data_IF_519153862270
#
_entry.id   IF_519153862270
#
_cell.length_a   1.000
_cell.length_b   1.000
_cell.length_c   1.000
_cell.angle_alpha   90.00
_cell.angle_beta   90.00
_cell.angle_gamma   90.00
#
_symmetry.space_group_name_H-M   'P 1'
#
loop_
_entity.id
_entity.type
_entity.pdbx_description
1 polymer ?
#
# COMPACT_ATOMS: atom_id res chain seq x y z
N UNK A 1 6.10 36.98 5.02
CA UNK A 1 6.18 35.73 4.48
C UNK A 1 4.82 35.75 3.69
N UNK A 2 4.73 34.76 2.44
CA UNK A 2 3.89 34.57 2.01
C UNK A 2 2.88 33.66 2.71
N UNK A 3 1.68 33.60 3.07
CA UNK A 3 0.79 32.91 3.83
C UNK A 3 0.46 31.32 2.59
N UNK A 4 0.36 30.24 2.95
CA UNK A 4 -0.02 28.91 2.32
C UNK A 4 -1.59 29.34 2.40
N UNK A 5 -2.56 29.70 2.95
CA UNK A 5 -3.72 30.06 2.67
C UNK A 5 -3.94 30.92 1.28
N UNK A 6 -3.40 31.69 0.74
CA UNK A 6 -3.44 32.58 -0.53
C UNK A 6 -2.87 31.87 -1.86
N UNK A 7 -2.51 30.91 -1.69
CA UNK A 7 -1.66 29.80 -2.94
C UNK A 7 -2.43 29.52 -4.00
N UNK A 8 -2.69 29.04 -5.03
CA UNK A 8 -3.65 28.96 -6.02
C UNK A 8 -3.80 26.91 -5.23
N UNK A 9 -5.54 26.69 -5.97
CA UNK A 9 -5.75 25.36 -5.94
C UNK A 9 -4.22 24.38 -7.04
N UNK A 10 -3.60 25.05 -7.84
CA UNK A 10 -2.93 24.05 -8.67
C UNK A 10 -1.87 23.81 -7.82
N UNK A 11 -0.65 24.97 -7.39
CA UNK A 11 -0.14 24.85 -6.66
C UNK A 11 0.03 24.62 -5.15
N UNK A 12 -1.05 24.39 -4.64
CA UNK A 12 -1.30 23.69 -3.07
C UNK A 12 -1.68 22.27 -3.74
N UNK A 13 -2.33 21.90 -4.67
CA UNK A 13 -2.34 20.66 -4.97
C UNK A 13 -0.86 19.90 -5.45
N UNK A 14 0.02 20.30 -5.92
CA UNK A 14 1.20 20.39 -6.18
C UNK A 14 1.97 20.18 -4.96
N UNK A 15 2.25 20.86 -3.89
CA UNK A 15 3.08 21.14 -2.65
C UNK A 15 2.57 19.68 -1.88
N UNK A 16 1.34 18.87 -2.05
CA UNK A 16 0.29 17.95 -1.33
C UNK A 16 0.32 16.99 -2.05
N UNK A 17 1.24 16.50 -3.24
CA UNK A 17 1.68 15.68 -3.97
C UNK A 17 3.11 15.49 -3.41
N UNK A 18 3.82 16.04 -2.51
CA UNK A 18 5.12 15.81 -2.61
C UNK A 18 5.13 15.74 -0.85
N UNK A 19 3.87 15.96 -0.17
CA UNK A 19 3.93 15.39 1.03
C UNK A 19 3.90 14.27 1.50
N UNK A 20 4.25 14.22 2.95
CA UNK A 20 4.18 12.69 3.48
C UNK A 20 2.73 12.68 3.96
N UNK A 21 2.10 11.48 4.69
CA UNK A 21 0.71 11.45 5.25
C UNK A 21 0.66 12.52 6.00
N UNK A 22 1.64 12.00 7.14
CA UNK A 22 1.37 12.81 8.54
C UNK A 22 1.47 14.48 8.21
N UNK A 23 2.07 14.83 7.56
CA UNK A 23 1.89 16.48 6.87
C UNK A 23 0.93 16.66 5.82
N UNK A 24 0.41 15.81 5.55
CA UNK A 24 -0.80 16.10 4.43
C UNK A 24 -1.86 16.08 5.81
N UNK A 25 -2.02 15.21 6.79
CA UNK A 25 -3.46 15.51 7.62
C UNK A 25 -3.13 16.23 8.40
N UNK A 26 -1.71 16.62 8.80
CA UNK A 26 -1.99 18.16 9.94
C UNK A 26 -2.01 19.32 9.13
N UNK A 27 -1.79 19.17 7.47
CA UNK A 27 -2.30 20.70 7.13
C UNK A 27 -3.76 20.39 6.93
N UNK A 28 -4.21 19.60 6.58
CA UNK A 28 -5.71 19.23 6.59
C UNK A 28 -6.52 19.88 7.60
N UNK A 29 -6.27 19.01 8.78
CA UNK A 29 -6.80 19.69 10.52
C UNK A 29 -6.25 20.91 10.82
N UNK A 30 -5.30 21.82 10.01
CA UNK A 30 -5.19 23.24 10.63
C UNK A 30 -6.23 24.13 10.34
N UNK A 31 -6.96 24.05 9.37
CA UNK A 31 -8.19 24.79 8.88
C UNK A 31 -9.15 23.61 8.02
N UNK A 32 -10.11 24.11 8.54
CA UNK A 32 -11.47 23.76 7.71
C UNK A 32 -11.77 24.12 5.87
N UNK A 33 -10.60 25.44 5.58
CA UNK A 33 -10.98 25.54 3.92
C UNK A 33 -9.78 24.55 3.07
N UNK A 34 -8.92 24.53 3.96
CA UNK A 34 -7.75 23.25 3.58
C UNK A 34 -8.55 21.66 3.41
N UNK A 35 -9.48 21.67 4.24
CA UNK A 35 -10.43 20.13 4.36
C UNK A 35 -10.83 19.69 3.54
N UNK A 36 -11.89 20.66 2.95
CA UNK A 36 -12.51 20.92 1.70
C UNK A 36 -11.96 20.77 0.23
N UNK A 37 -10.69 22.14 0.23
CA UNK A 37 -9.68 21.46 -0.82
C UNK A 37 -8.82 20.32 -0.82
N UNK A 38 -8.51 19.81 0.17
CA UNK A 38 -7.84 18.85 -0.08
C UNK A 38 -8.17 17.37 -0.25
N UNK A 39 -9.41 16.89 0.11
CA UNK A 39 -10.39 16.05 -0.11
C UNK A 39 -9.89 15.08 -1.22
N UNK A 40 -9.91 15.47 -2.55
CA UNK A 40 -9.35 14.47 -3.21
C UNK A 40 -7.53 14.06 -3.48
N UNK A 41 -6.89 14.91 -2.93
CA UNK A 41 -5.67 14.27 -2.44
C UNK A 41 -5.82 13.52 -1.51
N UNK A 42 -6.49 14.27 0.08
CA UNK A 42 -6.43 12.99 1.30
C UNK A 42 -7.41 11.65 0.69
N UNK A 43 -8.21 11.55 -0.03
CA UNK A 43 -8.92 10.39 -1.16
C UNK A 43 -7.84 9.57 -1.87
N UNK A 44 -7.35 10.23 -2.01
CA UNK A 44 -5.77 9.40 -3.25
C UNK A 44 -4.89 8.79 -2.05
N UNK A 45 -4.37 9.66 -1.75
CA UNK A 45 -3.59 9.34 -0.54
C UNK A 45 -3.84 8.45 1.03
N UNK A 46 -5.40 8.36 0.88
CA UNK A 46 -6.01 7.22 1.74
C UNK A 46 -5.66 5.91 1.21
N UNK A 47 -6.73 5.78 -0.28
CA UNK A 47 -6.42 4.76 -0.76
C UNK A 47 -5.08 4.03 -1.35
N UNK A 48 -3.79 5.16 -1.25
CA UNK A 48 -2.59 4.61 -1.96
C UNK A 48 -1.80 4.52 -0.53
N UNK A 49 -2.24 4.64 0.76
CA UNK A 49 -1.32 4.29 2.27
C UNK A 49 -2.26 3.89 3.40
N UNK A 50 -3.73 4.20 3.10
CA UNK A 50 -4.83 3.62 4.28
C UNK A 50 -5.23 2.24 3.55
N UNK A 51 -5.70 1.99 2.77
CA UNK A 51 -5.96 0.66 1.96
C UNK A 51 -4.93 -0.29 2.17
N UNK A 52 -3.66 0.15 1.54
CA UNK A 52 -2.65 -0.69 2.06
C UNK A 52 -2.32 -1.24 3.56
N UNK A 53 -2.82 -0.52 4.26
CA UNK A 53 -2.70 -1.15 6.08
C UNK A 53 -4.00 -2.73 5.70
N UNK A 54 -4.86 -2.20 5.07
CA UNK A 54 -6.45 -3.37 5.09
C UNK A 54 -6.06 -4.12 4.07
N UNK A 55 -5.22 -4.34 3.51
CA UNK A 55 -4.78 -5.19 2.37
C UNK A 55 -3.85 -5.98 3.16
N UNK A 56 -3.22 -5.33 3.74
CA UNK A 56 -2.09 -6.12 5.26
C UNK A 56 -2.93 -7.13 6.04
N UNK A 57 -3.88 -6.35 6.53
CA UNK A 57 -4.79 -7.03 7.69
C UNK A 57 -5.27 -8.14 6.66
N UNK A 58 -6.53 -7.83 5.81
CA UNK A 58 -6.95 -9.11 4.69
C UNK A 58 -5.71 -10.00 4.58
N UNK A 59 -4.75 -9.92 3.65
CA UNK A 59 -3.64 -11.02 3.90
C UNK A 59 -2.97 -11.84 5.36
N UNK A 60 -3.27 -10.85 6.52
CA UNK A 60 -2.87 -11.80 7.29
C UNK A 60 -3.62 -12.87 8.03
N UNK A 61 -5.05 -12.09 7.82
CA UNK A 61 -6.25 -13.14 8.10
C UNK A 61 -6.97 -13.96 7.39
N UNK A 62 -5.93 -14.23 6.23
CA UNK A 62 -6.30 -15.12 4.73
C UNK A 62 -7.87 -14.63 4.23
N UNK A 63 -8.23 -13.21 4.46
CA UNK A 63 -9.72 -13.01 3.94
C UNK A 63 -9.43 -13.11 2.51
N UNK A 64 -9.60 -13.70 1.81
CA UNK A 64 -9.20 -13.65 0.14
C UNK A 64 -10.17 -12.71 -0.29
N UNK A 65 -11.27 -12.96 0.07
CA UNK A 65 -13.05 -12.51 -0.47
C UNK A 65 -12.61 -10.62 -0.53
N UNK A 66 -11.90 -10.41 0.83
CA UNK A 66 -11.57 -8.62 1.23
C UNK A 66 -10.46 -8.34 0.29
N UNK A 67 -9.17 -8.93 0.23
CA UNK A 67 -8.29 -8.44 -0.48
C UNK A 67 -8.35 -8.47 -1.83
N UNK A 68 -9.82 -9.58 -2.63
CA UNK A 68 -9.68 -9.41 -3.99
C UNK A 68 -10.40 -7.98 -4.16
N UNK A 69 -11.65 -7.30 -3.10
CA UNK A 69 -12.25 -6.53 -3.23
C UNK A 69 -11.34 -4.92 -3.34
N UNK A 70 -10.47 -5.19 -2.55
CA UNK A 70 -9.26 -4.06 -1.89
C UNK A 70 -8.98 -3.98 -3.26
N UNK A 71 -8.26 -4.73 -4.08
CA UNK A 71 -7.19 -4.80 -5.48
C UNK A 71 -8.10 -4.61 -6.28
N UNK A 72 -9.45 -4.60 -6.26
CA UNK A 72 -10.50 -4.03 -7.56
C UNK A 72 -10.46 -2.78 -7.07
N UNK A 73 -10.45 -2.14 -6.04
CA UNK A 73 -10.58 -1.14 -6.04
C UNK A 73 -9.14 -0.08 -5.43
N UNK A 74 -7.91 -0.79 -6.46
CA UNK A 74 -7.08 -0.39 -6.79
C UNK A 74 -5.90 0.16 -5.02
N UNK A 75 -6.18 -0.93 -4.47
CA UNK A 75 -5.31 -0.97 -3.50
C UNK A 75 -3.96 -1.60 -4.02
N UNK A 76 -2.75 -0.43 -3.52
CA UNK A 76 -1.75 -0.86 -3.62
C UNK A 76 -1.24 -2.12 -3.21
N UNK A 77 -0.53 -3.37 -4.19
CA UNK A 77 -0.53 -4.15 -4.50
C UNK A 77 1.28 -4.60 -3.98
N UNK A 78 1.92 -3.64 -3.56
CA UNK A 78 2.83 -3.38 -3.22
C UNK A 78 3.31 -2.84 -1.99
N UNK A 79 2.15 -2.67 -1.75
CA UNK A 79 1.86 -2.06 0.02
C UNK A 79 3.12 -2.20 0.87
N UNK A 80 3.88 -1.38 1.17
CA UNK A 80 5.36 -1.68 2.44
C UNK A 80 4.71 -1.16 3.56
N UNK A 81 4.64 -2.35 4.23
CA UNK A 81 4.24 -1.82 5.64
C UNK A 81 4.68 -2.92 6.63
N UNK A 82 5.40 -2.34 7.42
CA UNK A 82 5.91 -2.73 9.04
C UNK A 82 7.16 -3.45 8.41
N UNK A 83 8.29 -3.46 7.38
CA UNK A 83 8.86 -3.56 6.65
C UNK A 83 9.19 -5.03 5.68
N UNK A 84 7.60 -5.21 5.04
CA UNK A 84 6.69 -6.45 4.45
C UNK A 84 6.06 -5.42 3.49
N UNK A 85 5.77 -6.10 2.26
CA UNK A 85 4.88 -6.09 1.29
C UNK A 85 3.87 -7.25 1.53
N UNK A 86 2.74 -7.32 1.18
CA UNK A 86 1.58 -8.15 1.31
C UNK A 86 1.81 -9.53 0.51
N UNK A 87 2.53 -9.91 -0.41
CA UNK A 87 2.62 -11.18 -0.66
C UNK A 87 4.44 -11.14 0.14
N UNK A 88 5.24 -10.74 0.81
CA UNK A 88 5.50 -11.26 1.56
C UNK A 88 5.28 -11.69 3.28
N UNK A 89 3.87 -11.01 3.06
CA UNK A 89 3.66 -11.49 4.75
C UNK A 89 2.20 -12.64 4.32
N UNK A 90 1.86 -13.00 2.79
CA UNK A 90 1.04 -13.90 2.68
C UNK A 90 2.16 -15.30 2.14
N UNK A 91 3.10 -15.09 2.34
CA UNK A 91 4.07 -16.22 2.74
C UNK A 91 4.23 -16.72 4.49
N UNK A 92 3.89 -15.68 5.36
CA UNK A 92 4.24 -15.92 6.38
C UNK A 92 2.94 -16.54 6.92
N UNK A 93 1.30 -16.26 6.64
CA UNK A 93 0.30 -16.63 7.56
C UNK A 93 -0.92 -16.23 6.78
N UNK A 94 -1.19 -16.39 5.15
CA UNK A 94 -1.73 -17.07 4.17
C UNK A 94 -1.75 -18.62 3.59
N UNK A 95 -3.04 -18.53 3.19
CA UNK A 95 -3.19 -19.77 1.78
C UNK A 95 -2.74 -19.76 0.93
N UNK A 96 -2.55 -20.63 -0.04
CA UNK A 96 -1.61 -20.97 -1.17
C UNK A 96 -3.17 -19.76 -2.07
N UNK A 97 -4.35 -19.88 -1.65
CA UNK A 97 -5.07 -19.50 -2.62
C UNK A 97 -5.11 -17.82 -2.56
N UNK A 98 -4.77 -17.42 -1.01
CA UNK A 98 -4.29 -15.46 -1.41
C UNK A 98 -3.40 -15.37 -2.10
N UNK A 99 -2.29 -16.39 -1.56
CA UNK A 99 -0.84 -16.37 -2.59
C UNK A 99 -1.37 -15.88 -4.41
N UNK A 100 -1.88 -17.02 -4.67
CA UNK A 100 -2.20 -16.89 -5.99
C UNK A 100 -2.92 -15.74 -6.67
N UNK A 101 -4.20 -15.27 -5.54
CA UNK A 101 -4.83 -14.06 -5.84
C UNK A 101 -4.00 -12.57 -6.19
N UNK A 102 -2.87 -13.05 -5.37
CA UNK A 102 -1.92 -11.68 -5.51
C UNK A 102 -0.65 -11.67 -6.46
N UNK A 103 -0.01 -13.20 -7.01
CA UNK A 103 0.48 -13.31 -7.86
C UNK A 103 0.19 -13.36 -9.33
N UNK A 104 -1.25 -13.13 -9.28
CA UNK A 104 -2.13 -13.35 -10.86
C UNK A 104 -2.16 -12.00 -11.00
N UNK A 105 -1.80 -10.68 -10.35
CA UNK A 105 -1.37 -9.30 -10.10
C UNK A 105 -0.56 -8.74 -11.37
N UNK A 106 -0.76 -8.36 -12.43
CA UNK A 106 0.81 -7.70 -13.17
C UNK A 106 1.20 -6.44 -12.28
N UNK A 107 0.43 -5.87 -11.69
CA UNK A 107 1.47 -4.85 -11.00
C UNK A 107 2.45 -5.18 -10.06
N UNK A 108 1.88 -6.14 -9.54
CA UNK A 108 3.23 -7.18 -8.46
C UNK A 108 4.66 -6.97 -8.82
N UNK A 109 5.51 -6.42 -7.80
CA UNK A 109 6.43 -6.66 -8.01
C UNK A 109 7.25 -7.35 -6.80
N UNK A 110 7.82 -8.07 -7.22
CA UNK A 110 8.50 -9.61 -6.38
C UNK A 110 9.46 -9.03 -5.67
N UNK A 111 10.30 -8.38 -6.35
CA UNK A 111 12.01 -7.82 -6.20
C UNK A 111 12.01 -6.53 -5.10
N UNK A 112 10.86 -6.23 -4.55
CA UNK A 112 10.98 -5.25 -3.42
C UNK A 112 11.67 -5.87 -2.08
N UNK A 113 12.87 -5.35 -1.80
CA UNK A 113 13.58 -5.79 -0.75
C UNK A 113 12.98 -4.85 0.75
N UNK A 114 13.27 -5.91 1.90
CA UNK A 114 12.65 -5.26 3.61
C UNK A 114 14.24 -4.72 3.78
N UNK A 115 14.81 -4.53 4.57
CA UNK A 115 15.29 -3.11 5.74
C UNK A 115 16.69 -4.98 5.86
N UNK A 116 16.45 -5.88 5.73
CA UNK A 116 17.21 -7.49 5.61
C UNK A 116 18.02 -7.92 4.41
N UNK A 117 17.58 -6.78 3.15
CA UNK A 117 17.06 -7.58 1.48
C UNK A 117 16.69 -8.34 1.45
N UNK A 118 15.84 -8.98 2.16
CA UNK A 118 14.84 -10.16 1.77
C UNK A 118 13.53 -9.86 1.24
N UNK A 119 13.78 -10.47 -0.29
CA UNK A 119 12.44 -10.43 -1.17
C UNK A 119 11.61 -11.61 -0.85
N UNK A 120 10.28 -11.37 -1.73
CA UNK A 120 8.83 -12.25 -1.96
C UNK A 120 9.70 -13.74 -1.85
N UNK A 121 10.49 -13.82 -2.76
CA UNK A 121 11.56 -15.42 -2.87
C UNK A 121 11.70 -15.79 -1.69
N UNK A 122 12.66 -15.04 -0.86
CA UNK A 122 13.29 -15.42 0.50
C UNK A 122 11.93 -15.91 1.26
N UNK A 123 11.19 -15.26 1.45
CA UNK A 123 10.18 -15.62 2.01
C UNK A 123 9.20 -17.01 1.62
N UNK A 124 8.91 -16.99 0.23
CA UNK A 124 9.12 -18.54 -0.39
C UNK A 124 9.26 -19.60 -0.12
N UNK A 125 10.97 -19.79 -0.10
CA UNK A 125 11.88 -20.60 0.36
C UNK A 125 11.58 -21.03 1.75
N UNK A 126 11.89 -19.71 2.81
CA UNK A 126 12.15 -19.91 4.24
C UNK A 126 10.43 -20.19 4.82
N UNK A 127 9.34 -20.01 4.21
CA UNK A 127 7.92 -20.12 4.86
C UNK A 127 6.85 -20.97 3.73
N UNK A 128 7.51 -21.04 2.08
CA UNK A 128 6.59 -22.05 1.38
C UNK A 128 6.73 -23.01 1.26
N UNK A 129 6.13 -23.90 0.12
CA UNK A 129 6.43 -24.73 -0.51
C UNK A 129 7.36 -25.18 -1.56
N UNK A 130 7.63 -26.15 -2.09
CA UNK A 130 8.54 -26.07 -3.10
C UNK A 130 8.18 -25.80 -4.74
N UNK A 131 6.94 -26.40 -4.75
CA UNK A 131 5.95 -25.83 -5.63
C UNK A 131 5.61 -24.08 -5.66
N UNK A 132 5.47 -23.81 -4.47
CA UNK A 132 5.56 -22.06 -4.76
C UNK A 132 6.73 -21.24 -5.31
N UNK A 133 8.06 -22.04 -4.42
CA UNK A 133 9.28 -21.51 -5.02
C UNK A 133 9.40 -21.27 -6.34
N UNK A 134 9.22 -22.30 -7.09
CA UNK A 134 9.11 -22.58 -8.32
C UNK A 134 8.57 -21.89 -9.09
N UNK A 135 7.19 -21.67 -8.98
CA UNK A 135 6.57 -20.80 -9.43
C UNK A 135 7.10 -18.90 -9.60
N UNK A 136 8.41 -18.63 -8.85
CA UNK A 136 9.08 -17.26 -9.22
C UNK A 136 10.45 -17.57 -10.10
N UNK A 137 10.47 -18.78 -10.51
CA UNK A 137 11.79 -18.96 -11.55
C UNK A 137 10.79 -19.36 -13.08
#
# INVERSE_FOLDING_TARGET
MPNIRDVPNELLLWIVSHLDGSALFALARSCKDFDFRLQPSIWKYNIKFQNSNILHLAVKDDNVDLAAALLQHNANINAFYRGKTPLMRAFQYSSAAMRELLLNRRELDINIQNQARETALWYAIHYGTYSTAKSFL
#
